data_IF_027755824527
#
_entry.id   IF_027755824527
#
_cell.length_a   1.000
_cell.length_b   1.000
_cell.length_c   1.000
_cell.angle_alpha   90.00
_cell.angle_beta   90.00
_cell.angle_gamma   90.00
#
_symmetry.space_group_name_H-M   'P 1'
#
loop_
_entity.id
_entity.type
_entity.pdbx_description
1 polymer ?
#
# COMPACT_ATOMS: atom_id res chain seq x y z
N UNK A 1 11.40 -3.75 -23.23
CA UNK A 1 11.05 -3.16 -22.27
C UNK A 1 9.53 -4.07 -21.85
N UNK A 2 9.91 -4.27 -20.17
CA UNK A 2 8.99 -5.11 -19.71
C UNK A 2 7.39 -4.62 -19.26
N UNK A 3 6.38 -5.44 -18.89
CA UNK A 3 5.62 -4.44 -18.74
C UNK A 3 5.22 -3.62 -17.49
N UNK A 4 6.04 -3.34 -16.65
CA UNK A 4 5.93 -2.87 -15.72
C UNK A 4 6.82 -1.70 -15.68
N UNK A 5 7.60 -1.28 -17.33
CA UNK A 5 8.47 -0.24 -17.60
C UNK A 5 7.07 0.61 -18.46
N UNK A 6 6.00 -0.35 -18.88
CA UNK A 6 5.09 -0.06 -19.48
C UNK A 6 3.88 0.81 -19.25
N UNK A 7 3.60 0.65 -18.03
CA UNK A 7 2.31 1.21 -17.23
C UNK A 7 2.66 2.22 -16.57
N UNK A 8 1.44 3.57 -16.39
CA UNK A 8 1.43 4.27 -15.88
C UNK A 8 1.55 4.46 -14.21
N UNK A 9 0.72 3.05 -13.88
CA UNK A 9 1.10 2.51 -12.80
C UNK A 9 2.64 2.68 -12.18
N UNK A 10 3.84 2.04 -13.48
CA UNK A 10 4.78 1.95 -13.01
C UNK A 10 5.42 3.45 -12.65
N UNK A 11 5.19 4.17 -13.58
CA UNK A 11 5.67 5.50 -13.74
C UNK A 11 5.62 6.34 -12.02
N UNK A 12 3.82 5.89 -11.84
CA UNK A 12 3.58 6.44 -10.70
C UNK A 12 4.45 6.05 -9.42
N UNK A 13 4.65 4.99 -9.49
CA UNK A 13 5.07 4.24 -8.17
C UNK A 13 6.45 4.42 -8.20
N UNK A 14 7.28 4.78 -9.00
CA UNK A 14 8.80 5.61 -9.50
C UNK A 14 9.04 7.01 -8.83
N UNK A 15 7.80 7.72 -9.14
CA UNK A 15 7.94 9.17 -8.61
C UNK A 15 7.34 9.18 -7.16
N UNK A 16 6.59 8.09 -6.54
CA UNK A 16 6.49 8.31 -5.45
C UNK A 16 7.83 7.81 -3.98
N UNK A 17 9.07 7.61 -4.81
CA UNK A 17 9.94 7.35 -3.98
C UNK A 17 10.51 6.47 -3.05
N UNK A 18 9.21 5.51 -3.90
CA UNK A 18 10.01 4.03 -2.46
C UNK A 18 10.15 3.22 -3.16
N UNK A 19 11.17 1.82 -1.91
CA UNK A 19 11.26 0.64 -2.63
C UNK A 19 10.35 -0.15 -3.30
N UNK A 20 10.88 -0.59 -4.70
CA UNK A 20 9.81 -1.80 -5.47
C UNK A 20 10.92 -2.79 -5.10
N UNK A 21 9.95 -3.56 -4.20
CA UNK A 21 10.40 -5.20 -4.07
C UNK A 21 9.80 -6.08 -5.36
N UNK A 22 10.71 -6.52 -6.32
CA UNK A 22 10.14 -7.48 -7.38
C UNK A 22 10.63 -9.21 -7.41
N UNK A 23 9.49 -9.77 -7.76
CA UNK A 23 10.18 -11.46 -7.58
C UNK A 23 8.96 -12.11 -8.08
N UNK A 24 8.56 -13.35 -7.37
CA UNK A 24 8.14 -14.22 -8.03
C UNK A 24 6.91 -14.41 -6.47
N UNK A 25 7.73 -14.63 -5.25
CA UNK A 25 7.18 -14.28 -3.89
C UNK A 25 7.98 -13.79 -3.29
N UNK A 26 7.30 -13.78 -2.09
CA UNK A 26 7.99 -12.48 -0.79
C UNK A 26 8.23 -13.69 0.81
N UNK A 27 9.52 -13.93 0.71
CA UNK A 27 9.47 -15.51 2.15
C UNK A 27 8.80 -14.58 3.45
N UNK A 28 9.42 -13.16 3.54
CA UNK A 28 8.77 -12.37 4.69
C UNK A 28 8.50 -11.11 4.71
N UNK A 29 6.95 -10.50 4.46
CA UNK A 29 6.87 -9.20 4.12
C UNK A 29 7.67 -8.24 5.37
N UNK A 30 7.22 -8.82 6.35
CA UNK A 30 7.91 -8.36 7.55
C UNK A 30 9.25 -7.66 7.37
N UNK A 31 10.20 -8.32 6.66
CA UNK A 31 11.66 -7.58 6.26
C UNK A 31 11.70 -7.01 5.34
N UNK A 32 10.95 -6.22 4.53
CA UNK A 32 10.91 -5.66 3.49
C UNK A 32 11.55 -4.19 4.07
N UNK A 33 12.30 -3.74 3.34
CA UNK A 33 12.58 -2.54 3.87
C UNK A 33 11.54 -1.33 3.29
N UNK A 34 11.38 -0.31 4.60
CA UNK A 34 10.01 0.58 3.84
C UNK A 34 10.73 2.02 4.80
N UNK A 35 10.62 2.93 3.32
CA UNK A 35 11.18 4.20 3.44
C UNK A 35 9.92 5.36 4.09
N UNK A 36 9.75 6.17 4.36
CA UNK A 36 8.82 7.45 4.52
C UNK A 36 8.07 7.71 2.85
N UNK A 37 7.30 7.37 2.97
CA UNK A 37 5.89 7.66 2.13
C UNK A 37 5.05 9.16 2.34
N UNK A 38 5.43 10.44 1.72
CA UNK A 38 4.82 11.83 1.59
C UNK A 38 3.76 11.48 1.59
N UNK A 39 2.75 10.75 0.26
CA UNK A 39 1.67 10.67 0.46
C UNK A 39 0.80 10.09 1.18
N UNK A 40 1.40 9.24 2.06
CA UNK A 40 0.73 8.92 2.94
C UNK A 40 0.50 9.36 4.93
N UNK A 41 2.42 9.59 4.91
CA UNK A 41 2.48 10.55 5.63
C UNK A 41 2.66 9.50 7.01
N UNK A 42 3.06 7.91 6.45
CA UNK A 42 3.50 6.79 6.72
C UNK A 42 5.11 6.35 6.14
N UNK A 43 5.49 4.79 6.74
CA UNK A 43 6.17 4.34 5.74
C UNK A 43 5.69 3.73 5.04
N UNK A 44 6.07 2.92 3.50
CA UNK A 44 5.65 2.53 2.90
C UNK A 44 6.99 1.60 1.44
N UNK A 45 6.82 0.52 0.86
CA UNK A 45 7.22 0.02 -0.19
C UNK A 45 6.12 -0.50 -1.15
N UNK A 46 6.59 -0.60 -2.40
CA UNK A 46 5.73 -1.25 -3.49
C UNK A 46 5.99 -2.34 -3.87
N UNK A 47 5.82 -3.50 -3.71
CA UNK A 47 5.42 -5.07 -4.56
C UNK A 47 5.05 -5.11 -5.97
N UNK A 48 6.09 -5.70 -6.26
CA UNK A 48 5.60 -6.16 -7.66
C UNK A 48 5.66 -7.30 -7.92
N UNK A 49 4.64 -8.59 -7.91
CA UNK A 49 5.08 -9.95 -8.35
C UNK A 49 4.93 -10.54 -9.87
N UNK A 50 5.70 -11.20 -9.93
CA UNK A 50 6.02 -11.35 -11.32
C UNK A 50 4.89 -12.43 -11.70
N UNK A 51 4.12 -11.85 -12.69
CA UNK A 51 3.12 -12.68 -13.79
C UNK A 51 1.78 -11.87 -12.92
N UNK A 52 1.55 -10.69 -12.51
CA UNK A 52 0.60 -10.38 -11.80
C UNK A 52 0.84 -9.02 -12.42
N UNK A 53 1.39 -8.43 -13.42
CA UNK A 53 1.23 -7.52 -14.53
C UNK A 53 -0.21 -7.11 -14.43
N UNK A 54 -0.37 -5.66 -14.39
CA UNK A 54 -1.90 -5.45 -15.37
C UNK A 54 -2.83 -5.82 -14.27
N UNK A 55 -3.17 -6.55 -13.40
CA UNK A 55 -3.99 -7.57 -12.63
C UNK A 55 -4.05 -6.84 -10.74
N UNK A 56 -2.74 -6.92 -9.97
CA UNK A 56 -2.72 -6.45 -9.13
C UNK A 56 -1.48 -5.56 -8.65
N UNK A 57 -1.78 -4.71 -7.78
CA UNK A 57 -0.54 -4.28 -7.10
C UNK A 57 -0.52 -4.51 -5.73
N UNK A 58 0.36 -4.54 -5.09
CA UNK A 58 0.53 -4.20 -3.52
C UNK A 58 1.39 -3.51 -2.97
N UNK A 59 1.02 -3.12 -1.93
CA UNK A 59 1.68 -1.95 -1.25
C UNK A 59 2.47 -2.26 0.35
N UNK A 60 3.49 -2.56 0.97
CA UNK A 60 3.44 -3.16 2.56
C UNK A 60 3.71 -1.49 3.00
N UNK A 61 2.81 -1.23 3.76
CA UNK A 61 2.26 -0.11 4.41
C UNK A 61 2.89 0.19 6.20
N UNK A 62 3.33 1.01 7.15
CA UNK A 62 3.68 0.80 8.34
C UNK A 62 2.92 2.44 8.88
N UNK A 63 2.15 2.06 10.00
CA UNK A 63 1.80 3.67 10.13
C UNK A 63 2.46 3.70 11.71
N UNK A 64 3.42 5.21 11.79
CA UNK A 64 3.79 5.32 13.31
C UNK A 64 3.25 5.18 14.28
N UNK A 65 3.69 4.71 15.65
CA UNK A 65 2.67 5.02 16.41
C UNK A 65 1.99 5.96 17.10
N UNK A 66 0.78 5.62 17.42
CA UNK A 66 -0.25 7.52 17.62
C UNK A 66 -0.70 8.27 16.36
N UNK A 67 -0.08 7.32 15.23
CA UNK A 67 -0.24 8.09 13.82
C UNK A 67 -1.46 7.84 12.87
N UNK A 68 -1.73 8.22 11.92
CA UNK A 68 -2.63 8.04 11.21
C UNK A 68 -2.14 8.26 9.79
N UNK A 69 -2.61 7.49 9.04
CA UNK A 69 -2.14 7.75 7.57
C UNK A 69 -2.91 8.88 6.89
N UNK A 70 -2.69 9.34 5.75
CA UNK A 70 -3.83 10.52 4.97
C UNK A 70 -4.74 9.21 4.08
N UNK A 71 -5.59 10.22 4.16
CA UNK A 71 -7.25 9.78 3.61
C UNK A 71 -6.45 9.38 1.78
N UNK A 72 -7.28 8.37 1.82
CA UNK A 72 -6.64 8.11 0.22
C UNK A 72 -8.58 7.96 -0.75
N UNK A 73 -8.22 8.45 -1.72
CA UNK A 73 -9.15 8.31 -2.65
C UNK A 73 -8.80 7.10 -3.87
N UNK A 74 -9.74 6.27 -4.26
CA UNK A 74 -9.73 5.93 -5.38
C UNK A 74 -10.68 4.76 -6.03
N UNK A 75 -10.70 4.54 -7.16
CA UNK A 75 -12.05 3.92 -7.76
C UNK A 75 -12.05 1.83 -8.16
N UNK A 76 -10.35 1.49 -7.56
CA UNK A 76 -10.10 -0.07 -7.41
C UNK A 76 -10.74 -0.33 -6.37
N UNK A 77 -10.45 -1.78 -6.02
CA UNK A 77 -11.16 -2.31 -4.98
C UNK A 77 -9.78 -2.74 -4.52
N UNK A 78 -9.75 -3.20 -2.90
CA UNK A 78 -8.67 -3.23 -2.22
C UNK A 78 -8.31 -3.56 -0.91
N UNK A 79 -7.95 -4.74 -0.54
CA UNK A 79 -7.75 -5.90 0.09
C UNK A 79 -6.56 -5.47 1.04
N UNK A 80 -7.05 -5.41 2.55
CA UNK A 80 -6.15 -5.04 3.42
C UNK A 80 -5.96 -6.12 4.66
N UNK A 81 -4.73 -6.50 4.40
CA UNK A 81 -4.13 -7.98 5.38
C UNK A 81 -3.40 -6.92 6.33
N UNK A 82 -3.59 -7.04 7.57
CA UNK A 82 -2.61 -6.81 9.19
C UNK A 82 -1.72 -7.78 9.16
N UNK A 83 -0.79 -7.18 9.04
CA UNK A 83 0.31 -7.70 9.32
C UNK A 83 0.81 -8.09 11.38
N UNK A 84 0.72 -6.87 11.77
CA UNK A 84 1.01 -6.70 13.28
C UNK A 84 0.17 -5.35 13.65
N UNK A 85 0.25 -5.18 15.02
CA UNK A 85 -0.39 -3.93 15.54
C UNK A 85 -1.79 -4.01 15.60
N UNK A 86 -2.14 -2.75 16.41
CA UNK A 86 -3.02 -2.63 16.27
C UNK A 86 -4.23 -1.13 15.61
N UNK A 87 -5.28 -0.93 15.64
CA UNK A 87 -5.57 0.47 14.80
C UNK A 87 -6.87 -0.02 14.41
N UNK A 88 -7.58 0.98 13.22
CA UNK A 88 -8.85 1.33 12.61
C UNK A 88 -8.46 2.15 11.49
N UNK A 89 -9.39 1.64 10.42
CA UNK A 89 -9.49 1.82 9.36
C UNK A 89 -11.22 2.68 9.27
N UNK A 90 -10.71 3.75 8.77
CA UNK A 90 -12.36 4.50 8.11
C UNK A 90 -12.64 4.69 6.63
N UNK A 91 -13.54 4.36 6.34
CA UNK A 91 -14.33 3.97 4.98
C UNK A 91 -15.29 5.09 4.82
N UNK A 92 -15.33 6.18 3.97
CA UNK A 92 -16.67 7.09 3.52
C UNK A 92 -16.26 7.15 2.43
N UNK A 93 -17.97 7.47 1.81
CA UNK A 93 -18.25 8.24 0.41
C UNK A 93 -18.38 9.42 0.89
N UNK A 94 -18.21 10.50 -0.31
CA UNK A 94 -18.38 11.42 -0.20
C UNK A 94 -19.64 12.01 0.09
N UNK A 95 -20.16 12.98 1.33
CA UNK A 95 -21.30 13.06 1.82
C UNK A 95 -21.74 12.20 2.96
N UNK A 96 -20.78 11.45 2.75
CA UNK A 96 -21.58 9.57 3.17
C UNK A 96 -21.06 9.95 5.06
N UNK A 97 -21.52 9.21 5.51
CA UNK A 97 -21.35 8.49 6.96
C UNK A 97 -19.81 7.95 6.76
N UNK A 98 -19.09 7.62 7.44
CA UNK A 98 -17.84 7.68 7.92
C UNK A 98 -18.03 6.04 8.72
N UNK A 99 -17.29 4.63 8.09
CA UNK A 99 -17.79 3.16 9.07
C UNK A 99 -16.13 3.16 9.25
N UNK A 100 -16.16 2.66 10.81
CA UNK A 100 -14.85 2.11 11.37
C UNK A 100 -14.84 0.87 11.33
N UNK A 101 -13.58 0.73 11.18
CA UNK A 101 -13.29 -1.00 11.13
C UNK A 101 -11.93 -1.17 12.17
N UNK A 102 -12.30 -1.24 13.13
CA UNK A 102 -10.81 -1.42 14.46
C UNK A 102 -10.62 -3.18 13.67
N UNK A 103 -9.08 -3.07 14.06
CA UNK A 103 -8.11 -4.73 13.49
C UNK A 103 -6.94 -4.64 14.76
N UNK A 104 -6.87 -5.64 14.87
CA UNK A 104 -5.48 -6.53 15.78
C UNK A 104 -5.94 -6.61 17.16
N UNK A 105 -5.48 -6.51 18.36
CA UNK A 105 -5.46 -6.48 19.57
C UNK A 105 -4.39 -6.84 20.38
#
# INVERSE_FOLDING_TARGET
MNALQQTGYHQWMKSEGLPVVVGHGIEDVREIKLLPWRRTGGLGAFVHLHGMEGVTGMVVAEIPPGGALQPERHIYEEIICILDGQGATEVWQEGGKKSLFEWGR
#
